data_IF_208048566313
#
_entry.id   IF_208048566313
#
_cell.length_a   1.000
_cell.length_b   1.000
_cell.length_c   1.000
_cell.angle_alpha   90.00
_cell.angle_beta   90.00
_cell.angle_gamma   90.00
#
_symmetry.space_group_name_H-M   'P 1'
#
loop_
_entity.id
_entity.type
_entity.pdbx_description
1 polymer ?
#
# COMPACT_ATOMS: atom_id res chain seq x y z
N UNK A 1 10.61 6.57 21.17
CA UNK A 1 9.38 6.37 19.85
C UNK A 1 9.10 5.89 19.08
N UNK A 2 8.30 5.04 18.20
CA UNK A 2 8.56 4.69 17.10
C UNK A 2 8.49 5.39 16.51
N UNK A 3 9.12 5.68 15.04
CA UNK A 3 8.82 6.23 14.14
C UNK A 3 7.64 6.29 12.85
N UNK A 4 6.77 7.23 12.85
CA UNK A 4 5.78 7.31 11.87
C UNK A 4 5.82 7.63 10.85
N UNK A 5 5.35 7.00 9.86
CA UNK A 5 5.28 6.85 8.39
C UNK A 5 3.27 7.07 7.42
N UNK A 6 3.62 7.72 6.93
CA UNK A 6 2.02 7.51 6.38
C UNK A 6 1.64 7.94 4.81
N UNK A 7 1.34 6.74 4.10
CA UNK A 7 1.61 6.82 2.73
C UNK A 7 -0.50 7.03 1.90
N UNK A 8 -0.24 7.76 1.29
CA UNK A 8 -1.76 7.64 0.41
C UNK A 8 -1.45 6.59 -1.00
N UNK A 9 -2.43 5.54 -1.36
CA UNK A 9 -2.46 4.91 -2.44
C UNK A 9 -3.29 5.78 -3.55
N UNK A 10 -2.40 5.72 -4.62
CA UNK A 10 -3.27 6.35 -6.08
C UNK A 10 -3.37 5.54 -6.90
N UNK A 11 -4.32 5.69 -7.91
CA UNK A 11 -4.43 5.34 -9.02
C UNK A 11 -3.75 5.52 -10.32
N UNK A 12 -2.76 5.39 -11.15
CA UNK A 12 -2.02 6.18 -12.25
C UNK A 12 -2.72 5.47 -13.67
N UNK A 13 -2.65 6.15 -14.53
CA UNK A 13 -2.62 5.74 -16.24
C UNK A 13 -1.70 4.88 -16.24
N UNK A 14 -1.20 4.07 -16.74
CA UNK A 14 -0.24 2.87 -17.44
C UNK A 14 -0.29 2.43 -18.67
N UNK A 15 -1.13 2.89 -19.51
CA UNK A 15 -1.70 2.90 -21.01
C UNK A 15 -3.08 3.02 -21.09
N UNK A 16 -3.28 2.49 -22.58
CA UNK A 16 -4.83 2.61 -22.60
C UNK A 16 -5.67 1.48 -21.79
N UNK A 17 -6.49 1.77 -20.99
CA UNK A 17 -7.30 1.38 -20.02
C UNK A 17 -6.46 -0.14 -19.33
N UNK A 18 -5.14 0.60 -19.33
CA UNK A 18 -4.94 -0.09 -17.76
C UNK A 18 -4.05 1.18 -17.04
N UNK A 19 -4.34 0.47 -15.77
CA UNK A 19 -3.70 1.38 -14.37
C UNK A 19 -2.90 0.65 -13.51
N UNK A 20 -1.68 1.38 -12.91
CA UNK A 20 -1.03 1.44 -11.94
C UNK A 20 -1.19 1.60 -10.67
N UNK A 21 -1.02 0.83 -9.63
CA UNK A 21 -1.11 2.06 -8.30
C UNK A 21 0.53 2.16 -8.04
N UNK A 22 0.01 3.72 -7.05
CA UNK A 22 1.43 4.24 -6.50
C UNK A 22 1.31 4.00 -4.84
N UNK A 23 1.67 3.96 -4.22
CA UNK A 23 2.33 4.90 -2.54
C UNK A 23 2.96 5.89 -2.84
N UNK A 24 2.14 6.87 -2.14
CA UNK A 24 2.50 8.14 -1.81
C UNK A 24 3.40 8.48 -0.46
N UNK A 25 4.38 8.95 -0.10
CA UNK A 25 5.06 9.40 1.29
C UNK A 25 4.50 10.24 1.23
N UNK A 26 3.70 10.40 2.77
CA UNK A 26 3.08 12.01 2.66
C UNK A 26 4.11 13.07 3.07
N UNK A 27 5.14 12.70 3.62
CA UNK A 27 6.40 13.46 4.64
C UNK A 27 7.42 13.81 3.66
N UNK A 28 7.53 13.23 2.54
CA UNK A 28 8.29 13.42 1.32
C UNK A 28 7.84 14.02 0.05
N UNK A 29 6.49 13.36 -0.23
CA UNK A 29 6.17 13.74 -1.48
C UNK A 29 6.76 12.17 -2.53
N UNK A 30 7.61 11.68 -1.73
CA UNK A 30 8.35 10.42 -3.32
C UNK A 30 6.92 9.26 -3.20
N UNK A 31 7.13 9.07 -4.78
CA UNK A 31 6.24 8.41 -5.06
C UNK A 31 6.36 6.67 -5.05
N UNK A 32 6.10 5.66 -5.26
CA UNK A 32 6.73 4.18 -4.99
C UNK A 32 5.65 3.43 -5.91
N UNK A 33 6.35 2.75 -6.34
CA UNK A 33 5.33 2.05 -7.73
C UNK A 33 4.68 0.73 -6.52
N UNK A 34 3.62 -0.04 -6.84
CA UNK A 34 2.85 -1.01 -5.90
C UNK A 34 2.60 -1.84 -7.06
N UNK A 35 3.23 -2.45 -7.98
CA UNK A 35 2.99 -4.06 -8.80
C UNK A 35 2.53 -5.15 -8.18
N UNK A 36 3.04 -5.05 -6.76
CA UNK A 36 2.64 -5.94 -5.73
C UNK A 36 1.54 -5.90 -4.41
N UNK A 37 2.27 -4.48 -3.71
CA UNK A 37 1.58 -4.35 -2.40
C UNK A 37 -0.21 -3.83 -2.84
N UNK A 38 -0.80 -4.33 -2.28
CA UNK A 38 -2.40 -4.47 -2.05
C UNK A 38 -2.86 -4.78 -3.18
N UNK A 39 -2.77 -5.97 -3.76
CA UNK A 39 -3.17 -6.82 -4.92
C UNK A 39 -3.53 -8.36 -4.68
N UNK A 40 -4.19 -8.91 -5.37
CA UNK A 40 -4.31 -10.27 -5.00
C UNK A 40 -4.72 -10.82 -3.77
N UNK A 41 -3.61 -11.77 -4.09
CA UNK A 41 -3.04 -12.37 -2.68
C UNK A 41 -2.28 -11.66 -1.77
N UNK A 42 -2.10 -10.56 -1.95
CA UNK A 42 -1.21 -9.63 -1.13
C UNK A 42 -2.09 -8.58 -0.66
N UNK A 43 -3.51 -8.52 -0.35
CA UNK A 43 -4.26 -7.50 0.52
C UNK A 43 -3.62 -7.58 1.79
N UNK A 44 -3.39 -6.03 2.41
CA UNK A 44 -3.17 -6.07 3.41
C UNK A 44 -1.23 -6.15 3.73
N UNK A 45 -0.55 -6.32 2.38
CA UNK A 45 0.71 -6.47 2.30
C UNK A 45 1.28 -5.13 1.29
N UNK A 46 2.27 -4.80 1.54
CA UNK A 46 3.25 -3.69 0.94
C UNK A 46 4.39 -3.39 1.05
N UNK A 47 5.55 -4.87 0.31
CA UNK A 47 6.75 -5.01 0.13
C UNK A 47 7.37 -4.18 -0.46
N UNK A 48 6.96 -2.42 -1.14
CA UNK A 48 7.20 -2.02 -2.10
C UNK A 48 7.94 -0.52 -0.93
N UNK A 49 6.45 -0.66 -0.24
CA UNK A 49 6.73 0.18 0.84
C UNK A 49 7.70 -0.25 2.50
N UNK A 50 7.69 -0.93 2.37
CA UNK A 50 8.86 -1.58 3.14
C UNK A 50 10.32 -1.60 2.70
N UNK A 51 10.86 -1.91 1.17
CA UNK A 51 11.88 -2.07 0.95
C UNK A 51 12.29 -0.56 0.69
N UNK A 52 11.51 0.53 0.83
CA UNK A 52 11.51 2.12 0.62
C UNK A 52 12.07 2.53 1.95
N UNK A 53 11.05 1.91 3.07
CA UNK A 53 11.73 2.68 4.80
C UNK A 53 12.83 1.97 4.71
N UNK A 54 13.28 0.84 4.69
CA UNK A 54 14.50 0.32 4.39
C UNK A 54 15.90 1.09 4.31
N UNK A 55 15.34 0.88 3.12
CA UNK A 55 16.49 2.05 1.93
C UNK A 55 16.93 3.29 2.40
N UNK A 56 15.66 4.05 2.58
CA UNK A 56 15.39 5.40 2.70
C UNK A 56 15.37 6.12 4.32
N UNK A 57 15.29 5.35 5.29
CA UNK A 57 15.31 5.51 6.39
C UNK A 57 15.60 4.68 7.69
N UNK A 58 16.62 3.46 7.15
CA UNK A 58 16.92 2.47 7.58
C UNK A 58 16.01 1.85 8.75
N UNK A 59 14.88 1.93 8.50
CA UNK A 59 13.78 1.17 8.70
C UNK A 59 12.99 -0.02 7.86
N UNK A 60 13.31 -1.00 8.74
CA UNK A 60 13.20 -2.57 8.71
C UNK A 60 12.30 -2.66 9.19
N UNK A 61 11.13 -2.81 8.88
CA UNK A 61 9.89 -3.64 9.28
C UNK A 61 8.67 -4.01 8.11
N UNK A 62 8.53 -5.56 8.78
CA UNK A 62 7.32 -6.13 7.73
C UNK A 62 6.11 -5.12 7.98
N UNK A 63 5.60 -5.38 6.43
CA UNK A 63 4.08 -4.45 6.39
C UNK A 63 3.45 -5.56 5.84
N UNK A 64 2.97 -6.97 6.38
CA UNK A 64 2.14 -7.57 6.21
C UNK A 64 1.24 -7.70 7.49
N UNK A 65 -0.02 -7.54 7.23
CA UNK A 65 -1.47 -7.87 8.29
C UNK A 65 -1.71 -8.66 9.13
N UNK A 66 -1.49 -8.42 10.55
CA UNK A 66 -1.41 -9.26 11.67
C UNK A 66 -2.33 -8.83 12.53
N UNK A 67 -3.42 -9.67 12.34
CA UNK A 67 -4.88 -9.60 12.68
C UNK A 67 -4.88 -9.08 14.43
N UNK A 68 -3.63 -9.63 15.19
CA UNK A 68 -3.60 -9.56 16.51
C UNK A 68 -2.55 -7.93 16.95
N UNK A 69 -2.33 -7.53 16.25
CA UNK A 69 -1.56 -6.41 16.03
C UNK A 69 -2.04 -5.09 15.41
N UNK A 70 -2.21 -5.39 14.26
CA UNK A 70 -2.74 -4.25 13.21
C UNK A 70 -4.12 -3.91 12.92
N UNK A 71 -4.30 -2.65 12.44
CA UNK A 71 -6.00 -2.13 12.71
C UNK A 71 -5.79 -1.93 11.25
N UNK A 72 -7.20 -2.75 11.34
CA UNK A 72 -8.11 -2.21 9.25
C UNK A 72 -9.29 -1.48 9.56
N UNK A 73 -9.35 0.08 9.27
CA UNK A 73 -10.64 0.59 9.31
C UNK A 73 -10.97 0.61 7.37
N UNK A 74 -12.20 0.47 7.06
CA UNK A 74 -13.00 0.71 6.02
C UNK A 74 -13.80 1.61 6.18
N UNK A 75 -13.79 2.98 5.39
CA UNK A 75 -14.60 3.78 4.95
C UNK A 75 -15.93 3.69 4.42
N UNK A 76 -16.94 4.27 4.71
CA UNK A 76 -17.94 3.81 3.65
C UNK A 76 -18.56 4.14 2.06
N UNK A 77 -16.89 4.50 2.05
CA UNK A 77 -16.67 5.02 0.20
C UNK A 77 -15.85 3.41 0.17
N UNK A 78 -15.74 2.59 0.77
CA UNK A 78 -14.54 1.08 0.44
C UNK A 78 -12.96 1.88 0.53
N UNK A 79 -12.53 2.87 0.89
CA UNK A 79 -11.33 3.70 1.50
C UNK A 79 -10.77 2.53 2.69
N UNK A 80 -9.72 1.82 2.50
CA UNK A 80 -9.02 1.03 3.42
C UNK A 80 -7.73 1.49 3.91
N UNK A 81 -7.72 1.22 4.90
CA UNK A 81 -6.48 2.60 6.31
C UNK A 81 -6.40 1.32 7.25
N UNK A 82 -4.93 0.94 6.23
CA UNK A 82 -4.11 -0.12 7.45
C UNK A 82 -2.71 0.51 8.28
N UNK A 83 -3.42 0.22 9.35
CA UNK A 83 -2.20 0.34 10.00
C UNK A 83 -0.93 -0.64 10.92
N UNK A 84 0.12 -0.88 10.35
CA UNK A 84 1.39 -1.52 11.05
C UNK A 84 1.80 -1.27 12.18
N UNK A 85 1.71 -1.90 13.02
CA UNK A 85 2.71 -1.76 14.57
C UNK A 85 3.59 -2.39 14.50
N UNK A 86 4.66 -2.28 14.42
CA UNK A 86 5.93 -2.76 14.98
C UNK A 86 7.21 -2.05 15.76
N UNK A 87 7.96 -2.84 16.69
CA UNK A 87 8.73 -2.32 17.50
C UNK A 87 9.22 -0.48 17.22
N UNK A 88 9.96 -0.95 16.17
CA UNK A 88 10.45 0.21 15.26
C UNK A 88 10.11 1.53 14.78
N UNK A 89 8.80 0.87 14.34
CA UNK A 89 7.62 2.26 13.56
C UNK A 89 6.34 1.64 13.45
N UNK A 90 5.28 2.50 13.49
CA UNK A 90 4.19 2.47 12.96
C UNK A 90 3.77 3.02 11.52
N UNK A 91 3.29 2.48 10.85
CA UNK A 91 3.35 2.74 9.35
C UNK A 91 1.62 2.72 9.17
N UNK A 92 0.86 4.11 8.67
CA UNK A 92 -0.11 3.76 7.91
C UNK A 92 -0.25 4.21 6.69
N UNK A 93 -1.04 3.09 6.02
CA UNK A 93 -1.65 3.35 3.97
C UNK A 93 -2.86 3.33 4.15
N UNK A 94 -2.90 4.29 3.22
CA UNK A 94 -4.77 4.99 2.67
C UNK A 94 -4.88 4.20 1.89
N UNK A 95 -5.31 3.47 1.52
CA UNK A 95 -5.32 2.56 0.75
C UNK A 95 -7.21 2.62 -0.56
N UNK A 96 -6.62 3.05 -1.64
CA UNK A 96 -8.58 3.26 -2.48
C UNK A 96 -8.93 2.24 -2.60
N UNK A 97 -10.22 2.19 -3.08
CA UNK A 97 -10.97 0.68 -3.35
C UNK A 97 -10.09 0.15 -4.93
N UNK A 98 -9.88 -0.65 -4.23
CA UNK A 98 -8.89 -1.47 -5.49
C UNK A 98 -9.94 -2.40 -6.10
N UNK A 99 -10.83 -2.15 -7.24
CA UNK A 99 -11.17 -3.31 -7.96
C UNK A 99 -10.30 -3.92 -9.12
N UNK A 100 -10.43 -5.38 -8.47
CA UNK A 100 -9.73 -6.25 -9.61
C UNK A 100 -10.44 -6.38 -10.24
N UNK A 101 -10.50 -6.36 -11.34
CA UNK A 101 -11.40 -6.02 -13.40
C UNK A 101 -10.00 -7.14 -13.60
N UNK A 102 -10.35 -8.73 -13.97
CA UNK A 102 -10.08 -9.27 -14.82
C UNK A 102 -10.30 -9.04 -16.11
N UNK A 103 -9.95 -8.27 -16.64
CA UNK A 103 -10.12 -8.37 -18.44
C UNK A 103 -9.48 -9.32 -19.34
N UNK A 104 -10.14 -10.51 -19.36
CA UNK A 104 -10.20 -11.42 -20.09
C UNK A 104 -10.12 -10.86 -21.39
N UNK A 105 -9.47 -10.56 -22.46
CA UNK A 105 -9.29 -9.95 -23.69
C UNK A 105 -9.38 -10.82 -24.56
N UNK A 106 -10.97 -11.38 -25.37
CA UNK A 106 -11.22 -11.94 -25.86
C UNK A 106 -10.81 -11.98 -27.24
N UNK A 107 -9.78 -12.86 -27.48
CA UNK A 107 -9.37 -12.26 -28.88
C UNK A 107 -10.49 -12.95 -29.81
N UNK A 108 -10.94 -11.73 -30.73
CA UNK A 108 -12.14 -12.13 -31.94
C UNK A 108 -11.38 -12.70 -33.13
#
# INVERSE_FOLDING_TARGET
MPKKFEFNVEQRPAGPNLHSWVAIDIASGTSIDLPRGGNGSMVGQYPEIQEYLANRYQVDVPLIYVTQLDELRIDPDGTSHWTFRRQAAQVTVNDIPRVVFQVQLGRA
#
